data_IF_938404110829
#
_entry.id   IF_938404110829
#
_cell.length_a   1.000
_cell.length_b   1.000
_cell.length_c   1.000
_cell.angle_alpha   90.00
_cell.angle_beta   90.00
_cell.angle_gamma   90.00
#
_symmetry.space_group_name_H-M   'P 1'
#
loop_
_entity.id
_entity.type
_entity.pdbx_description
1 polymer ?
#
# COMPACT_ATOMS: atom_id res chain seq x y z
N UNK A 1 10.93 12.22 13.07
CA UNK A 1 9.35 11.18 13.22
C UNK A 1 9.16 9.86 13.58
N UNK A 2 8.05 9.60 14.79
CA UNK A 2 8.40 8.22 14.65
C UNK A 2 7.25 7.90 13.31
N UNK A 3 8.24 7.09 12.71
CA UNK A 3 7.17 6.42 11.31
C UNK A 3 5.79 6.07 11.89
N UNK A 4 4.73 5.98 10.85
CA UNK A 4 3.19 5.79 11.68
C UNK A 4 2.97 4.74 11.03
N UNK A 5 2.58 3.60 12.31
CA UNK A 5 2.39 2.41 12.13
C UNK A 5 2.14 1.60 11.22
N UNK A 6 0.85 2.14 10.83
CA UNK A 6 0.27 1.96 9.39
C UNK A 6 1.12 2.57 7.86
N UNK A 7 1.81 3.34 8.45
CA UNK A 7 2.74 4.02 7.09
C UNK A 7 3.60 2.34 6.81
N UNK A 8 4.62 2.18 7.73
CA UNK A 8 5.32 1.00 7.79
C UNK A 8 4.73 -0.42 7.75
N UNK A 9 3.84 -0.38 7.96
CA UNK A 9 3.14 -1.78 7.28
C UNK A 9 3.15 -1.64 6.25
N UNK A 10 2.35 -0.25 5.32
CA UNK A 10 1.87 -0.37 4.05
C UNK A 10 3.14 -0.58 3.44
N UNK A 11 4.34 0.17 3.64
CA UNK A 11 5.48 0.30 3.35
C UNK A 11 6.19 -1.15 2.75
N UNK A 12 6.18 -1.81 3.66
CA UNK A 12 6.91 -3.12 4.06
C UNK A 12 5.73 -4.20 3.26
N UNK A 13 4.72 -4.34 3.75
CA UNK A 13 4.28 -4.92 2.39
C UNK A 13 4.06 -5.09 0.87
N UNK A 14 4.46 -3.66 0.35
CA UNK A 14 4.07 -3.16 -0.87
C UNK A 14 5.53 -3.33 -1.42
N UNK A 15 6.25 -3.05 -0.63
CA UNK A 15 8.19 -3.30 -0.95
C UNK A 15 8.73 -4.85 -1.13
N UNK A 16 8.04 -5.68 -0.29
CA UNK A 16 8.17 -7.07 0.10
C UNK A 16 7.38 -7.78 -1.17
N UNK A 17 6.34 -7.47 -1.28
CA UNK A 17 5.50 -8.97 -1.85
C UNK A 17 5.45 -8.52 -3.51
N UNK A 18 5.93 -9.78 -4.28
CA UNK A 18 6.26 -9.54 -5.62
C UNK A 18 5.50 -9.63 -6.20
N UNK A 19 4.90 -10.08 -6.11
CA UNK A 19 3.25 -9.30 -6.30
C UNK A 19 3.30 -8.20 -6.93
N UNK A 20 2.48 -7.20 -6.03
CA UNK A 20 2.48 -5.72 -5.48
C UNK A 20 3.30 -5.47 -6.02
N UNK A 21 4.11 -5.63 -5.42
CA UNK A 21 5.63 -4.18 -5.77
C UNK A 21 5.94 -4.21 -7.23
N UNK A 22 5.18 -4.76 -8.18
CA UNK A 22 5.36 -3.61 -9.53
C UNK A 22 4.33 -2.84 -9.92
N UNK A 23 3.19 -2.89 -9.53
CA UNK A 23 2.14 -2.34 -9.40
C UNK A 23 2.12 -1.34 -8.79
N UNK A 24 2.42 -1.15 -7.51
CA UNK A 24 2.68 -0.30 -6.72
C UNK A 24 4.00 0.84 -6.75
N UNK A 25 4.73 0.18 -7.72
CA UNK A 25 5.82 1.18 -8.49
C UNK A 25 4.90 1.80 -9.85
N UNK A 26 4.59 1.33 -10.31
CA UNK A 26 4.03 1.99 -11.33
C UNK A 26 2.50 2.88 -11.08
N UNK A 27 1.81 2.78 -9.88
CA UNK A 27 0.96 3.61 -9.33
C UNK A 27 1.69 4.76 -8.41
N UNK A 28 3.20 4.58 -8.09
CA UNK A 28 3.95 5.51 -6.92
C UNK A 28 4.75 6.48 -8.47
N UNK A 29 4.57 5.68 -9.71
CA UNK A 29 5.86 6.70 -10.94
C UNK A 29 4.71 7.77 -11.50
N UNK A 30 3.77 7.37 -11.88
CA UNK A 30 2.40 7.99 -12.04
C UNK A 30 1.80 9.52 -11.27
N UNK A 31 2.21 9.32 -9.92
CA UNK A 31 2.03 10.68 -9.13
C UNK A 31 2.76 11.03 -8.37
N UNK A 32 3.51 12.18 -8.18
CA UNK A 32 4.49 12.76 -7.46
C UNK A 32 3.37 12.76 -5.88
N UNK A 33 2.29 13.38 -5.70
CA UNK A 33 1.75 12.88 -4.64
C UNK A 33 1.51 11.83 -3.56
N UNK A 34 1.59 10.69 -4.38
CA UNK A 34 1.28 9.32 -3.86
C UNK A 34 -0.45 9.08 -4.09
N UNK A 35 -1.40 9.80 -4.27
CA UNK A 35 -2.49 9.70 -4.12
C UNK A 35 -2.81 8.54 -4.98
N UNK A 36 -2.63 8.69 -6.02
CA UNK A 36 -2.67 7.60 -6.97
C UNK A 36 -2.24 6.20 -6.38
N UNK A 37 -1.66 6.04 -5.30
CA UNK A 37 -1.33 5.04 -4.65
C UNK A 37 -1.84 4.73 -3.89
N UNK A 38 -2.00 5.57 -3.14
CA UNK A 38 -3.34 5.61 -2.00
C UNK A 38 -4.50 5.11 -2.12
N UNK A 39 -5.15 5.53 -3.33
CA UNK A 39 -6.69 5.38 -4.08
C UNK A 39 -6.89 3.84 -4.55
N UNK A 40 -4.87 2.92 -5.04
CA UNK A 40 -5.13 1.67 -5.58
C UNK A 40 -4.91 1.20 -4.27
N UNK A 41 -4.44 1.50 -3.43
CA UNK A 41 -4.30 0.50 -1.91
C UNK A 41 -5.74 0.51 -1.22
N UNK A 42 -6.03 1.70 -1.18
CA UNK A 42 -7.63 1.81 -0.51
C UNK A 42 -8.67 0.40 -1.29
N UNK A 43 -8.35 0.44 -2.91
CA UNK A 43 -9.23 -0.33 -3.50
C UNK A 43 -9.11 -1.90 -3.66
N UNK A 44 -7.58 -1.99 -2.66
CA UNK A 44 -6.77 -3.60 -2.77
C UNK A 44 -7.60 -3.25 -1.24
N UNK A 45 -7.59 -3.03 0.24
CA UNK A 45 -8.29 -3.36 1.41
C UNK A 45 -9.19 -3.15 1.32
N UNK A 46 -10.12 -2.87 0.71
CA UNK A 46 -11.71 -2.01 0.57
C UNK A 46 -12.58 -2.69 -0.46
N UNK A 47 -11.91 -2.54 -1.51
CA UNK A 47 -12.57 -2.65 -2.88
C UNK A 47 -12.97 -3.88 -3.39
N UNK A 48 -12.29 -5.05 -2.75
CA UNK A 48 -12.65 -6.14 -3.40
C UNK A 48 -12.32 -6.35 -4.65
N UNK A 49 -11.17 -6.33 -4.75
CA UNK A 49 -10.60 -6.63 -6.04
C UNK A 49 -10.65 -8.17 -7.15
N UNK A 50 -11.03 -8.23 -7.96
CA UNK A 50 -10.76 -9.28 -8.61
C UNK A 50 -10.00 -9.95 -9.45
N UNK A 51 -10.10 -11.14 -9.54
CA UNK A 51 -8.73 -11.57 -10.05
C UNK A 51 -7.40 -11.85 -9.13
N UNK A 52 -7.55 -11.95 -7.86
CA UNK A 52 -6.53 -12.21 -6.76
C UNK A 52 -6.31 -13.64 -6.19
N UNK A 53 -5.50 -14.10 -5.89
CA UNK A 53 -5.43 -15.94 -5.86
C UNK A 53 -6.24 -15.02 -4.32
N UNK A 54 -5.43 -16.59 -3.89
CA UNK A 54 -6.21 -16.65 -2.20
C UNK A 54 -5.22 -16.46 -1.12
N UNK A 55 -4.19 -16.48 -1.66
CA UNK A 55 -2.61 -16.01 -1.15
C UNK A 55 -2.56 -14.63 -0.91
N UNK A 56 -3.09 -13.91 -2.13
CA UNK A 56 -3.33 -12.46 -1.88
C UNK A 56 -4.12 -11.63 -1.04
N UNK A 57 -5.07 -12.47 -1.18
CA UNK A 57 -6.74 -11.91 -0.52
C UNK A 57 -6.20 -12.19 1.27
N UNK A 58 -4.97 -13.28 1.42
CA UNK A 58 -5.00 -13.38 2.82
C UNK A 58 -3.84 -12.46 3.58
N UNK A 59 -3.19 -11.94 2.36
CA UNK A 59 -2.22 -10.91 2.81
C UNK A 59 -2.47 -9.75 3.03
N UNK A 60 -3.99 -9.45 1.79
CA UNK A 60 -4.14 -7.91 1.51
C UNK A 60 -5.98 -7.94 3.40
N UNK A 61 -5.89 -9.07 3.70
CA UNK A 61 -6.88 -9.19 4.73
C UNK A 61 -6.05 -8.69 6.38
N UNK A 62 -4.99 -9.11 6.17
CA UNK A 62 -3.63 -9.11 7.33
C UNK A 62 -3.43 -8.00 7.98
N UNK A 63 -2.67 -7.32 6.10
CA UNK A 63 -2.45 -5.67 6.56
C UNK A 63 -3.60 -4.91 6.64
N UNK A 64 -4.70 -5.26 6.22
CA UNK A 64 -6.21 -4.39 6.83
C UNK A 64 -6.53 -4.51 7.73
N UNK A 65 -6.29 -6.03 8.84
CA UNK A 65 -6.32 -5.82 9.43
C UNK A 65 -5.81 -5.03 10.93
N UNK A 66 -4.53 -4.88 10.42
CA UNK A 66 -3.62 -3.84 11.00
C UNK A 66 -3.89 -2.52 10.79
N UNK A 67 -4.35 -1.93 10.25
CA UNK A 67 -4.83 -0.39 9.94
C UNK A 67 -6.04 0.00 9.74
N UNK A 68 -6.64 0.70 11.11
CA UNK A 68 -7.73 0.94 10.69
C UNK A 68 -8.15 2.45 9.66
N UNK A 69 -9.59 2.34 9.23
CA UNK A 69 -9.47 3.11 7.72
C UNK A 69 -9.36 4.79 8.41
N UNK A 70 -9.23 4.86 10.00
CA UNK A 70 -8.61 6.81 9.35
C UNK A 70 -6.98 6.56 9.43
N UNK A 71 -6.17 5.42 10.36
CA UNK A 71 -4.63 5.51 10.25
C UNK A 71 -4.46 5.25 8.90
N UNK A 72 -5.00 4.65 7.82
CA UNK A 72 -5.08 4.66 6.37
C UNK A 72 -5.23 6.05 5.56
N UNK A 73 -6.01 7.08 5.81
CA UNK A 73 -6.03 8.19 5.47
C UNK A 73 -4.52 9.21 5.99
N UNK A 74 -4.02 8.50 7.23
CA UNK A 74 -3.20 9.57 7.45
C UNK A 74 -1.57 9.01 7.20
N UNK A 75 -1.71 7.79 6.50
CA UNK A 75 -0.86 7.48 6.42
C UNK A 75 0.48 8.53 5.27
N UNK A 76 1.63 8.73 5.48
CA UNK A 76 2.41 9.15 4.83
C UNK A 76 2.86 8.73 3.42
N UNK A 77 1.91 8.84 1.82
CA UNK A 77 1.90 8.12 0.56
C UNK A 77 3.22 8.68 -0.20
N UNK A 78 3.88 10.04 0.21
CA UNK A 78 4.74 10.60 -0.28
C UNK A 78 6.44 9.97 0.14
N UNK A 79 6.28 9.38 1.55
CA UNK A 79 7.54 8.80 1.93
C UNK A 79 7.63 7.08 1.22
N UNK A 80 6.23 6.83 1.05
CA UNK A 80 6.05 4.87 0.73
C UNK A 80 6.57 5.20 -0.82
N UNK A 81 6.07 6.38 -1.36
CA UNK A 81 6.77 6.22 -2.92
C UNK A 81 8.15 6.64 -3.19
N UNK A 82 8.47 6.99 -2.04
CA UNK A 82 10.12 7.20 -2.02
C UNK A 82 10.75 5.99 -1.93
N UNK A 83 9.87 5.34 -1.21
CA UNK A 83 10.81 3.76 -0.57
C UNK A 83 10.76 2.72 -1.78
N UNK A 84 9.44 2.69 -2.89
CA UNK A 84 9.13 2.43 -3.92
C UNK A 84 10.01 2.09 -4.97
N UNK A 85 10.64 3.92 -5.06
CA UNK A 85 11.09 4.28 -6.12
C UNK A 85 12.28 4.22 -6.57
N UNK A 86 13.21 3.64 -5.09
CA UNK A 86 14.36 3.35 -5.04
C UNK A 86 15.34 4.61 -3.94
N UNK A 87 14.35 4.86 -3.20
CA UNK A 87 15.33 5.55 -1.53
C UNK A 87 16.69 4.67 -1.45
#
# INVERSE_FOLDING_TARGET
>A
MPYDHATHLVSTWLTNDGTFVHEAGNQAAGDPSGEALKEWVRHLLWGAPQGLSGTDLHTIAQVRDGISANDFEDIDWPSIRHDLLGG
#
